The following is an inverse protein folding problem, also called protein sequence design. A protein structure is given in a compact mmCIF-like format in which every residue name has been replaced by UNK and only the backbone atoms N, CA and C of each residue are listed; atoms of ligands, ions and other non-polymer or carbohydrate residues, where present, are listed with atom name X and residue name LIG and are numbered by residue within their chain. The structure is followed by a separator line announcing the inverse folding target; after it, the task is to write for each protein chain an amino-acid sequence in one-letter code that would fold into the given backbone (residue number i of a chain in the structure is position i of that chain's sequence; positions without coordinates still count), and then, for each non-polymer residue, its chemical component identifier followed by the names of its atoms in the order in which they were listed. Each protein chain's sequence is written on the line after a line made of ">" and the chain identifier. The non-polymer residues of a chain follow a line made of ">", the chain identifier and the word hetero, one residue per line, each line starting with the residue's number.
data_IF_163364438558
#
_entry.id   IF_163364438558
#
_cell.length_a   1.000
_cell.length_b   1.000
_cell.length_c   1.000
_cell.angle_alpha   90.00
_cell.angle_beta   90.00
_cell.angle_gamma   90.00
#
_symmetry.space_group_name_H-M   'P 1'
#
loop_
_entity.id
_entity.type
_entity.pdbx_description
1 polymer ?
#
# COMPACT_ATOMS: atom_id res chain seq x y z
N UNK A 1 -18.82 -12.43 2.30
CA UNK A 1 -17.74 -13.99 2.95
C UNK A 1 -16.23 -12.54 2.54
N UNK A 2 -15.37 -12.59 3.89
CA UNK A 2 -14.05 -12.60 3.71
C UNK A 2 -12.79 -13.52 3.37
N UNK A 3 -12.67 -12.98 1.91
CA UNK A 3 -11.21 -13.71 1.77
C UNK A 3 -10.17 -12.77 1.48
N UNK A 4 -8.95 -13.58 1.05
CA UNK A 4 -7.30 -12.80 0.63
C UNK A 4 -7.51 -12.81 -0.73
N UNK A 5 -7.04 -11.86 -1.50
CA UNK A 5 -7.29 -11.96 -2.94
C UNK A 5 -5.74 -11.19 -3.49
N UNK A 6 -4.69 -11.71 -4.23
CA UNK A 6 -3.77 -11.26 -4.97
C UNK A 6 -4.05 -9.72 -5.64
N UNK A 7 -3.63 -8.75 -5.35
CA UNK A 7 -3.66 -7.53 -6.37
C UNK A 7 -4.22 -8.00 -8.43
N UNK A 8 -3.37 -8.66 -8.81
CA UNK A 8 -4.01 -9.06 -10.16
C UNK A 8 -5.29 -9.78 -10.02
N UNK A 9 -6.05 -10.14 -9.03
CA UNK A 9 -7.21 -10.49 -9.00
C UNK A 9 -8.51 -9.96 -8.97
N UNK A 10 -7.61 -8.86 -8.16
CA UNK A 10 -8.72 -7.05 -7.95
C UNK A 10 -8.81 -6.06 -8.85
N UNK A 11 -7.70 -6.03 -9.73
CA UNK A 11 -7.52 -5.17 -10.96
C UNK A 11 -7.20 -5.88 -12.33
N UNK A 12 -7.70 -5.60 -13.18
CA UNK A 12 -6.94 -5.92 -14.48
C UNK A 12 -5.30 -5.61 -15.11
N UNK A 13 -5.00 -4.63 -14.29
CA UNK A 13 -4.08 -3.35 -14.70
C UNK A 13 -3.51 -2.90 -13.70
N UNK A 14 -3.23 -3.73 -12.12
CA UNK A 14 -2.66 -3.42 -11.19
C UNK A 14 -1.24 -2.40 -11.63
N UNK A 15 -1.08 -1.51 -10.78
CA UNK A 15 0.32 -0.77 -10.69
C UNK A 15 0.71 -0.26 -9.47
N UNK A 16 1.76 0.04 -8.98
CA UNK A 16 2.16 0.09 -7.47
C UNK A 16 1.87 2.00 -6.90
N UNK A 17 1.95 2.75 -8.16
CA UNK A 17 1.48 4.45 -7.86
C UNK A 17 1.14 4.13 -9.66
N UNK A 18 0.00 4.88 -9.43
CA UNK A 18 -0.62 5.02 -11.21
C UNK A 18 -0.21 7.10 -11.79
N UNK A 19 0.05 8.03 -10.57
CA UNK A 19 0.63 9.19 -10.94
C UNK A 19 1.83 9.56 -10.05
N UNK A 20 2.41 8.96 -8.93
CA UNK A 20 2.68 8.96 -8.36
C UNK A 20 2.19 9.27 -6.64
N UNK A 21 2.87 9.71 -5.34
CA UNK A 21 2.41 9.79 -4.39
C UNK A 21 1.51 11.13 -4.28
N UNK A 22 0.44 11.32 -3.89
CA UNK A 22 -0.64 12.19 -3.33
C UNK A 22 -1.21 11.64 -2.22
N UNK A 23 -1.71 12.83 -1.59
CA UNK A 23 -2.25 13.16 -0.33
C UNK A 23 -3.95 12.52 -0.42
N UNK A 24 -3.97 12.82 -1.80
CA UNK A 24 -5.45 12.71 -1.98
C UNK A 24 -5.73 10.84 -2.90
N UNK A 25 -5.09 10.65 -2.69
CA UNK A 25 -4.80 8.82 -3.24
C UNK A 25 -5.64 8.05 -1.93
N UNK A 26 -5.16 8.59 -0.50
CA UNK A 26 -5.43 7.91 0.51
C UNK A 26 -6.85 7.68 0.93
N UNK A 27 -7.35 6.49 0.79
CA UNK A 27 -8.84 6.53 1.43
C UNK A 27 -9.08 5.14 1.96
N UNK A 28 -9.50 5.86 3.40
CA UNK A 28 -10.07 4.49 3.88
C UNK A 28 -10.88 3.43 3.68
N UNK A 29 -10.92 2.65 4.31
CA UNK A 29 -11.36 1.61 3.95
C UNK A 29 -12.97 1.29 5.11
N UNK A 30 -13.53 0.44 5.17
CA UNK A 30 -15.03 0.42 6.03
C UNK A 30 -14.10 -0.21 7.22
N UNK A 31 -12.63 -0.95 7.05
CA UNK A 31 -12.64 -1.18 8.33
C UNK A 31 -10.61 -0.50 8.80
N UNK A 32 -10.41 0.24 7.57
CA UNK A 32 -9.43 0.87 7.92
C UNK A 32 -9.43 2.47 8.60
N UNK A 33 -7.96 1.88 9.25
CA UNK A 33 -7.87 3.56 10.68
C UNK A 33 -7.25 4.49 9.88
N UNK A 34 -8.65 5.37 10.39
CA UNK A 34 -8.43 7.24 9.99
C UNK A 34 -7.30 7.98 10.61
N UNK A 35 -6.81 7.54 11.03
CA UNK A 35 -5.42 7.86 12.28
C UNK A 35 -4.09 7.85 11.28
N UNK A 36 -4.01 6.23 10.99
CA UNK A 36 -3.13 5.92 9.83
C UNK A 36 -3.35 6.73 8.98
N UNK A 37 -3.82 6.31 8.15
CA UNK A 37 -4.49 7.16 6.60
C UNK A 37 -4.22 8.40 6.48
N UNK A 38 -4.56 9.18 7.91
CA UNK A 38 -4.07 10.86 7.57
C UNK A 38 -2.27 10.84 8.05
N UNK A 39 -1.75 9.78 8.96
CA UNK A 39 -0.44 10.01 8.84
C UNK A 39 -0.14 9.87 7.26
N UNK A 40 -0.42 8.98 6.38
CA UNK A 40 0.32 8.25 5.19
C UNK A 40 -0.03 9.73 4.36
N UNK A 41 -1.15 10.34 4.43
CA UNK A 41 -1.43 11.36 3.38
C UNK A 41 -0.40 12.69 3.80
N UNK A 42 0.24 12.39 4.94
CA UNK A 42 0.97 13.75 5.62
C UNK A 42 2.52 13.00 4.96
N UNK A 43 2.73 11.54 4.93
CA UNK A 43 3.65 10.97 4.34
C UNK A 43 4.22 11.59 3.08
N UNK A 44 3.09 11.75 2.22
CA UNK A 44 3.12 12.20 1.05
C UNK A 44 3.61 13.42 0.60
N UNK A 45 3.63 14.33 1.60
CA UNK A 45 4.15 15.84 1.54
C UNK A 45 5.56 16.07 1.66
N UNK A 46 6.64 14.81 2.05
CA UNK A 46 7.57 14.72 2.32
C UNK A 46 8.28 13.09 1.16
N UNK A 47 8.41 14.13 0.33
CA UNK A 47 8.99 13.21 -0.54
C UNK A 47 10.74 12.27 -0.45
N UNK A 48 11.07 12.46 0.32
CA UNK A 48 12.18 12.19 0.91
C UNK A 48 12.06 11.11 2.08
N UNK A 49 10.88 11.20 2.91
CA UNK A 49 10.75 10.44 3.66
C UNK A 49 9.84 9.31 3.01
N UNK A 50 8.70 9.44 1.75
CA UNK A 50 8.56 8.68 1.18
C UNK A 50 9.06 7.82 0.39
N UNK A 51 10.42 8.40 -0.18
CA UNK A 51 11.85 7.34 -0.96
C UNK A 51 12.31 6.88 -0.12
N UNK A 52 12.39 7.00 1.30
CA UNK A 52 12.88 6.00 2.18
C UNK A 52 12.06 5.02 2.71
N UNK A 53 10.84 5.46 3.12
CA UNK A 53 9.77 4.21 3.46
C UNK A 53 9.45 3.31 2.67
N UNK A 54 9.14 4.09 1.33
CA UNK A 54 8.77 3.30 -0.04
C UNK A 54 9.91 3.25 -1.10
N UNK A 55 10.92 2.41 -1.12
CA UNK A 55 12.22 1.82 -1.79
C UNK A 55 11.42 1.90 -3.27
N UNK A 56 11.95 2.72 -4.13
CA UNK A 56 12.01 2.46 -5.68
C UNK A 56 12.06 1.29 -5.97
N UNK A 57 11.53 0.93 -7.58
CA UNK A 57 11.42 -0.35 -8.17
C UNK A 57 10.87 -1.75 -8.00
N UNK A 58 9.23 -1.13 -7.04
CA UNK A 58 8.76 -1.82 -6.98
C UNK A 58 7.57 -1.80 -7.91
N UNK A 59 7.21 -2.94 -8.77
CA UNK A 59 6.10 -2.36 -9.75
C UNK A 59 5.80 -3.84 -9.91
N UNK A 60 4.54 -3.46 -10.55
CA UNK A 60 3.39 -4.41 -11.41
C UNK A 60 4.12 -4.75 -12.83
N UNK A 61 5.12 -5.33 -13.27
CA UNK A 61 6.11 -5.36 -14.49
C UNK A 61 6.11 -7.02 -14.86
N UNK A 62 7.38 -6.78 -15.31
CA UNK A 62 7.86 -8.26 -16.10
C UNK A 62 8.69 -8.92 -14.91
N UNK A 63 9.28 -8.03 -14.13
CA UNK A 63 9.96 -8.33 -12.36
C UNK A 63 9.20 -8.65 -11.29
N UNK A 64 7.62 -8.72 -11.62
CA UNK A 64 6.77 -9.06 -10.75
C UNK A 64 6.71 -10.06 -10.01
N UNK A 65 6.83 -10.40 -8.64
CA UNK A 65 6.96 -11.36 -7.72
C UNK A 65 5.86 -11.66 -7.06
N UNK A 66 4.77 -10.85 -6.81
CA UNK A 66 3.96 -10.82 -5.43
C UNK A 66 4.90 -10.57 -3.99
N UNK A 67 6.31 -9.95 -3.94
CA UNK A 67 6.47 -9.72 -2.80
C UNK A 67 6.64 -7.86 -3.21
N UNK A 68 6.52 -7.17 -2.00
CA UNK A 68 6.85 -6.03 -1.76
C UNK A 68 7.58 -5.75 -0.50
N UNK A 69 8.13 -4.46 -0.21
CA UNK A 69 9.12 -4.15 1.25
C UNK A 69 8.66 -2.71 1.11
N UNK A 70 9.04 -2.24 2.51
CA UNK A 70 8.66 -1.32 3.13
C UNK A 70 9.45 -1.01 4.30
N UNK A 71 9.89 0.41 4.54
CA UNK A 71 10.93 0.83 5.83
C UNK A 71 9.95 1.81 6.51
N UNK A 72 10.00 1.44 8.00
CA UNK A 72 9.30 1.93 9.16
C UNK A 72 10.16 2.37 10.23
N UNK A 73 10.01 3.63 10.81
CA UNK A 73 11.03 3.99 11.96
C UNK A 73 9.98 3.38 13.22
N UNK A 74 11.39 2.70 13.85
CA UNK A 74 11.27 2.23 15.27
C UNK A 74 11.86 1.99 16.17
N UNK A 75 11.74 2.18 17.17
CA UNK A 75 12.87 2.52 18.20
C UNK A 75 14.30 2.56 18.18
N UNK A 76 14.51 4.07 17.40
CA UNK A 76 15.57 4.36 16.34
C UNK A 76 16.08 4.25 15.41
N UNK A 77 15.69 3.08 14.58
CA UNK A 77 15.80 2.36 14.08
C UNK A 77 15.20 2.08 12.45
N UNK A 78 15.44 2.09 11.31
CA UNK A 78 14.65 1.58 10.41
C UNK A 78 15.11 0.37 10.09
N UNK A 79 13.52 -0.16 10.30
CA UNK A 79 13.28 -2.14 10.17
C UNK A 79 12.80 -1.97 8.42
N UNK A 80 12.77 -2.88 7.83
CA UNK A 80 12.61 -3.51 6.77
C UNK A 80 11.79 -4.56 6.67
N UNK A 81 10.17 -4.58 6.56
CA UNK A 81 9.28 -5.10 6.28
C UNK A 81 9.01 -5.80 5.07
N UNK A 82 9.22 -7.09 4.50
CA UNK A 82 8.50 -7.75 3.24
C UNK A 82 7.23 -8.16 3.44
N UNK A 83 6.32 -7.97 2.37
CA UNK A 83 5.28 -8.34 2.68
C UNK A 83 5.14 -9.20 1.26
N UNK A 84 3.84 -10.34 0.82
CA UNK A 84 3.25 -10.89 -0.19
C UNK A 84 2.24 -9.61 -0.44
N UNK A 85 1.57 -9.61 -1.69
CA UNK A 85 0.60 -8.76 -2.58
C UNK A 85 -0.93 -9.17 -1.51
N UNK A 86 -1.12 -10.50 -1.59
CA UNK A 86 -2.54 -10.96 -1.23
C UNK A 86 -3.14 -9.74 -0.22
N UNK A 87 -4.58 -8.98 -0.22
CA UNK A 87 -4.77 -8.54 0.85
C UNK A 87 -6.07 -9.27 1.38
N UNK A 88 -6.92 -8.47 1.84
CA UNK A 88 -8.19 -9.03 2.77
C UNK A 88 -9.56 -8.21 1.88
N UNK A 89 -10.02 -9.04 1.31
CA UNK A 89 -11.55 -8.08 0.65
C UNK A 89 -12.57 -8.83 0.76
N UNK A 90 -13.58 -7.87 1.05
CA UNK A 90 -14.73 -8.28 0.92
C UNK A 90 -15.55 -7.55 -0.40
N UNK A 91 -16.89 -8.39 -1.01
CA UNK A 91 -17.41 -7.76 -1.70
C UNK A 91 -16.61 -7.76 -3.18
N UNK A 92 -15.25 -7.91 -3.55
CA UNK A 92 -14.61 -7.76 -4.27
C UNK A 92 -13.28 -6.47 -4.15
N UNK A 93 -14.15 -5.68 -3.02
CA UNK A 93 -12.84 -4.03 -2.43
C UNK A 93 -12.10 -4.63 -1.45
N UNK A 94 -10.95 -4.09 -1.18
CA UNK A 94 -9.62 -4.14 0.15
C UNK A 94 -10.83 -3.54 0.92
N UNK A 95 -10.81 -4.21 2.47
CA UNK A 95 -11.93 -4.01 3.38
C UNK A 95 -10.83 -2.49 4.46
N UNK A 96 -9.69 -2.40 4.10
CA UNK A 96 -8.95 -1.28 4.60
C UNK A 96 -8.67 -0.33 3.44
N UNK A 97 -7.59 0.40 4.02
CA UNK A 97 -7.62 1.56 3.03
C UNK A 97 -7.35 1.13 1.38
N UNK A 98 -7.23 2.22 0.48
CA UNK A 98 -7.23 2.28 -1.00
C UNK A 98 -7.06 3.15 -1.66
N UNK A 99 -6.43 3.39 -2.57
CA UNK A 99 -6.45 3.85 -3.40
C UNK A 99 -7.12 5.03 -4.01
N UNK A 100 -7.49 5.82 -4.16
CA UNK A 100 -8.44 6.84 -5.21
C UNK A 100 -8.55 6.41 -6.71
N UNK A 101 -7.54 5.62 -7.51
CA UNK A 101 -7.83 5.05 -8.20
C UNK A 101 -7.75 3.25 -8.03
N UNK A 102 -8.53 2.08 -8.62
CA UNK A 102 -8.59 1.24 -8.03
C UNK A 102 -7.56 0.24 -8.56
N UNK A 103 -6.75 0.66 -9.44
CA UNK A 103 -5.77 0.29 -10.12
C UNK A 103 -4.20 0.35 -9.06
N UNK A 104 -4.58 1.43 -8.24
CA UNK A 104 -3.37 1.43 -7.67
C UNK A 104 -3.01 0.91 -6.02
N UNK A 105 -2.07 0.12 -6.06
CA UNK A 105 -1.93 -0.46 -4.36
C UNK A 105 -0.71 -0.08 -3.67
N UNK A 106 -0.03 0.53 -3.42
CA UNK A 106 0.79 1.41 -3.02
C UNK A 106 0.38 1.43 -1.30
N UNK A 107 -1.09 2.07 -0.92
CA UNK A 107 -1.33 2.63 -0.17
C UNK A 107 -2.32 0.91 0.89
N UNK A 108 -2.62 -0.16 -0.10
CA UNK A 108 -3.31 -1.54 1.14
C UNK A 108 -1.77 -1.84 0.93
N UNK A 109 -0.80 -1.83 0.56
CA UNK A 109 -0.18 -2.66 0.71
C UNK A 109 1.46 -2.54 1.72
N UNK A 110 1.15 -0.66 1.85
CA UNK A 110 2.01 0.01 2.97
C UNK A 110 1.24 0.05 4.45
N UNK A 111 -0.02 -0.34 3.97
CA UNK A 111 -1.05 -0.67 5.16
C UNK A 111 -0.93 -2.09 5.92
N UNK A 112 -0.60 -3.15 5.38
CA UNK A 112 -0.87 -4.39 5.49
C UNK A 112 0.80 -4.73 5.54
N UNK A 113 2.47 -4.26 5.41
CA UNK A 113 3.07 -4.15 5.96
C UNK A 113 3.57 -3.26 7.46
N UNK A 114 2.63 -2.01 7.60
CA UNK A 114 2.65 -1.29 8.97
C UNK A 114 1.84 -2.88 9.89
N UNK A 115 0.99 -3.34 9.78
CA UNK A 115 -0.07 -4.16 10.38
C UNK A 115 1.22 -5.42 10.92
N UNK A 116 2.06 -5.78 9.71
CA UNK A 116 2.83 -7.17 10.18
C UNK A 116 3.96 -6.49 11.63
#
# INVERSE_FOLDING_TARGET
>A
MIYFAFTQELSKKPTFTADGYSKLDVIPGWLGETSLCSAFSCLTLAPNLVARCIPDGQEFDNKYSGIFHFKFWRFGEWIEVIIDDRLPVCSGQPMFSRGKDSNEFWIPLFEKAYAK
#
